data_IF_488536293338
#
_entry.id   IF_488536293338
#
_cell.length_a   1.000
_cell.length_b   1.000
_cell.length_c   1.000
_cell.angle_alpha   90.00
_cell.angle_beta   90.00
_cell.angle_gamma   90.00
#
_symmetry.space_group_name_H-M   'P 1'
#
loop_
_entity.id
_entity.type
_entity.pdbx_description
1 polymer ?
#
# COMPACT_ATOMS: atom_id res chain seq x y z
N UNK A 1 11.97 -2.58 -6.67
CA UNK A 1 10.99 -1.87 -6.92
C UNK A 1 10.07 -1.37 -6.11
N UNK A 2 9.69 -1.51 -4.91
CA UNK A 2 9.19 -0.39 -3.72
C UNK A 2 9.48 1.25 -3.71
N UNK A 3 10.96 1.05 -3.43
CA UNK A 3 11.88 2.37 -3.56
C UNK A 3 12.09 3.05 -4.52
N UNK A 4 11.87 2.77 -6.09
CA UNK A 4 12.00 2.91 -7.45
C UNK A 4 10.50 3.78 -7.76
N UNK A 5 9.72 2.86 -7.27
CA UNK A 5 7.96 3.38 -7.38
C UNK A 5 7.50 5.22 -6.89
N UNK A 6 8.62 4.94 -5.43
CA UNK A 6 8.55 6.53 -4.33
C UNK A 6 8.86 7.35 -5.04
N UNK A 7 9.95 7.01 -5.56
CA UNK A 7 10.89 8.10 -6.69
C UNK A 7 10.28 8.57 -7.93
N UNK A 8 9.09 7.60 -8.55
CA UNK A 8 8.39 7.96 -9.82
C UNK A 8 7.37 8.41 -9.51
N UNK A 9 6.80 8.36 -7.88
CA UNK A 9 5.49 9.03 -7.69
C UNK A 9 5.65 10.49 -7.62
N UNK A 10 6.79 10.52 -6.81
CA UNK A 10 7.18 11.86 -6.65
C UNK A 10 7.68 12.46 -8.02
N UNK A 11 7.87 12.32 -8.91
CA UNK A 11 8.30 12.58 -10.49
C UNK A 11 7.28 12.69 -11.02
N UNK A 12 5.83 12.82 -10.68
CA UNK A 12 4.53 12.25 -10.96
C UNK A 12 4.50 11.18 -12.22
N UNK A 13 5.26 10.27 -11.95
CA UNK A 13 4.89 8.95 -13.04
C UNK A 13 3.84 8.44 -12.37
N UNK A 14 3.09 8.41 -11.93
CA UNK A 14 1.91 7.40 -10.93
C UNK A 14 1.68 6.50 -11.64
N UNK A 15 1.37 6.01 -13.12
CA UNK A 15 1.38 4.97 -13.73
C UNK A 15 2.44 3.83 -13.56
N UNK A 16 3.91 4.38 -13.87
CA UNK A 16 4.61 3.72 -13.60
C UNK A 16 5.32 2.82 -11.93
N UNK A 17 4.73 3.99 -10.87
CA UNK A 17 5.03 3.82 -9.59
C UNK A 17 3.72 2.61 -9.26
N UNK A 18 2.32 2.74 -10.08
CA UNK A 18 1.88 2.11 -9.58
C UNK A 18 1.91 0.27 -10.10
N UNK A 19 2.44 0.54 -11.28
CA UNK A 19 2.82 -1.28 -12.30
C UNK A 19 3.83 -1.59 -10.73
N UNK A 20 5.08 -0.94 -10.59
CA UNK A 20 6.20 -1.34 -9.67
C UNK A 20 5.60 -1.69 -8.17
N UNK A 21 4.78 -1.03 -7.89
CA UNK A 21 3.96 -1.61 -6.72
C UNK A 21 3.16 -2.63 -6.87
N UNK A 22 2.47 -3.01 -7.66
CA UNK A 22 1.67 -3.90 -7.77
C UNK A 22 2.56 -5.26 -7.82
N UNK A 23 3.80 -5.34 -8.32
CA UNK A 23 4.51 -6.14 -8.64
C UNK A 23 5.50 -6.41 -7.70
N UNK A 24 5.62 -5.48 -6.67
CA UNK A 24 6.38 -5.51 -5.46
C UNK A 24 5.48 -6.20 -4.25
N UNK A 25 4.08 -6.03 -4.76
CA UNK A 25 2.94 -6.60 -3.62
C UNK A 25 2.97 -8.33 -4.16
N UNK A 26 2.80 -8.60 -5.27
CA UNK A 26 2.46 -9.54 -6.38
C UNK A 26 4.22 -10.60 -5.30
N UNK A 27 5.16 -10.28 -5.71
CA UNK A 27 6.34 -10.83 -5.06
C UNK A 27 6.43 -11.44 -3.61
N UNK A 28 5.63 -10.79 -2.95
CA UNK A 28 5.54 -10.31 -1.38
C UNK A 28 4.52 -11.52 -0.88
N UNK A 29 3.35 -11.39 -2.17
CA UNK A 29 2.22 -12.21 -1.59
C UNK A 29 2.66 -13.72 -1.60
N UNK A 30 3.44 -14.27 -3.21
CA UNK A 30 4.03 -15.26 -3.86
C UNK A 30 5.12 -15.74 -2.77
N UNK A 31 5.44 -15.05 -2.43
CA UNK A 31 7.16 -15.39 -1.34
C UNK A 31 6.48 -15.85 0.23
N UNK A 32 4.97 -15.57 0.59
CA UNK A 32 3.97 -15.83 1.53
C UNK A 32 4.29 -14.71 2.48
N UNK A 33 4.68 -13.62 2.38
CA UNK A 33 5.10 -12.74 3.19
C UNK A 33 3.35 -11.49 2.92
N UNK A 34 2.45 -11.92 2.22
CA UNK A 34 1.20 -11.23 2.32
C UNK A 34 0.87 -9.93 3.60
N UNK A 35 1.38 -10.91 4.37
CA UNK A 35 0.34 -10.08 5.94
C UNK A 35 1.64 -9.51 6.54
N UNK A 36 2.85 -9.51 5.73
CA UNK A 36 3.98 -8.83 6.48
C UNK A 36 3.91 -7.38 6.49
N UNK A 37 4.56 -6.65 7.91
CA UNK A 37 4.23 -5.38 7.89
C UNK A 37 5.02 -4.56 6.65
N UNK A 38 6.02 -5.33 5.84
CA UNK A 38 6.45 -4.84 4.69
C UNK A 38 5.36 -4.65 3.60
N UNK A 39 4.64 -5.86 3.52
CA UNK A 39 3.76 -6.01 2.38
C UNK A 39 2.51 -4.83 2.77
N UNK A 40 2.09 -4.85 3.74
CA UNK A 40 0.89 -3.63 4.00
C UNK A 40 1.25 -2.27 3.72
N UNK A 41 2.71 -1.65 4.11
CA UNK A 41 3.53 -0.40 3.96
C UNK A 41 3.10 -0.06 2.08
N UNK A 42 3.60 -1.08 1.54
CA UNK A 42 3.62 -0.86 0.20
C UNK A 42 2.02 -1.44 0.05
N UNK A 43 0.92 -2.23 0.13
CA UNK A 43 -0.27 -1.89 -0.24
C UNK A 43 -0.69 -0.56 -0.21
N UNK A 44 -0.57 0.05 1.38
CA UNK A 44 -0.96 1.56 2.16
C UNK A 44 -0.78 2.77 0.89
N UNK A 45 0.71 2.76 0.16
CA UNK A 45 1.23 3.54 -0.53
C UNK A 45 0.41 3.45 -2.00
N UNK A 46 0.51 2.03 -2.71
CA UNK A 46 -0.33 1.53 -3.09
C UNK A 46 -1.88 1.75 -3.13
N UNK A 47 -2.81 2.08 -2.31
CA UNK A 47 -3.92 2.60 -2.27
C UNK A 47 -3.97 4.06 -2.44
N UNK A 48 -2.64 4.71 -1.86
CA UNK A 48 -2.82 6.23 -1.92
C UNK A 48 -2.26 7.05 -3.32
N UNK A 49 -1.93 5.81 -4.47
CA UNK A 49 -1.26 6.12 -5.58
C UNK A 49 -2.68 6.04 -6.61
N UNK A 50 -4.16 4.75 -6.21
CA UNK A 50 -5.11 4.90 -7.19
C UNK A 50 -5.92 6.04 -6.46
N UNK A 51 -6.02 6.65 -5.54
CA UNK A 51 -6.57 7.73 -5.62
C UNK A 51 -5.78 8.93 -5.93
N UNK A 52 -4.67 8.39 -6.32
CA UNK A 52 -4.58 9.71 -7.13
C UNK A 52 -4.48 9.96 -8.48
N UNK A 53 -4.99 8.73 -8.93
CA UNK A 53 -4.89 7.96 -10.43
C UNK A 53 -6.74 8.18 -10.61
N UNK A 54 -7.56 8.67 -9.55
CA UNK A 54 -8.90 8.62 -9.39
C UNK A 54 -9.19 6.89 -9.00
N UNK A 55 -8.90 6.18 -9.24
CA UNK A 55 -9.45 4.54 -9.06
C UNK A 55 -9.79 4.82 -8.10
N UNK A 56 -10.70 5.40 -8.06
CA UNK A 56 -11.41 5.15 -5.73
C UNK A 56 -11.80 3.61 -5.60
N UNK A 57 -12.60 2.99 -6.08
CA UNK A 57 -12.77 1.67 -6.19
C UNK A 57 -11.91 0.64 -5.28
N UNK A 58 -10.91 0.69 -6.61
CA UNK A 58 -9.45 -0.21 -6.36
C UNK A 58 -9.08 -0.14 -5.01
N UNK A 59 -8.79 1.11 -4.69
CA UNK A 59 -8.50 2.15 -3.05
C UNK A 59 -8.54 1.26 -2.22
N UNK A 60 -10.59 2.02 -2.25
CA UNK A 60 -11.51 1.16 -1.27
C UNK A 60 -11.07 -0.41 -1.28
N UNK A 61 -11.21 -0.94 -1.85
CA UNK A 61 -11.08 -2.64 -1.46
C UNK A 61 -9.93 -2.99 -1.17
N UNK A 62 -8.28 -2.40 -1.75
CA UNK A 62 -7.15 -2.43 -1.32
C UNK A 62 -7.08 -1.42 -0.08
N UNK A 63 -7.86 -0.75 0.69
CA UNK A 63 -8.09 -0.59 1.92
C UNK A 63 -8.92 -1.09 3.09
N UNK A 64 -9.95 -1.99 2.79
CA UNK A 64 -10.84 -3.06 2.90
C UNK A 64 -9.75 -3.98 3.32
N UNK A 65 -9.02 -4.53 2.75
CA UNK A 65 -7.63 -5.69 2.69
C UNK A 65 -6.73 -5.15 3.76
N UNK A 66 -6.45 -4.31 3.58
CA UNK A 66 -5.53 -4.02 4.60
C UNK A 66 -5.77 -3.65 5.90
N UNK A 67 -7.56 -2.99 6.14
CA UNK A 67 -8.02 -3.34 7.29
C UNK A 67 -7.69 -4.80 8.12
N UNK A 68 -8.53 -5.74 7.36
CA UNK A 68 -8.65 -7.10 7.52
C UNK A 68 -7.83 -7.73 8.35
N UNK A 69 -6.44 -7.39 7.20
CA UNK A 69 -5.02 -8.10 8.04
C UNK A 69 -5.02 -7.51 9.36
N UNK A 70 -4.96 -6.02 9.45
CA UNK A 70 -3.97 -5.32 10.13
C UNK A 70 -5.57 -5.78 11.73
N UNK A 71 -6.64 -5.99 11.76
CA UNK A 71 -7.51 -6.31 12.59
C UNK A 71 -7.61 -7.81 12.74
N UNK A 72 -7.25 -8.50 12.29
CA UNK A 72 -6.68 -10.16 12.39
C UNK A 72 -5.24 -10.07 12.90
N UNK A 73 -4.20 -8.65 12.66
CA UNK A 73 -3.07 -8.72 13.30
C UNK A 73 -2.91 -8.51 15.12
N UNK A 74 -3.88 -8.72 15.52
CA UNK A 74 -4.32 -8.05 16.72
C UNK A 74 -3.61 -7.61 18.29
N UNK A 75 -2.43 -7.67 17.82
CA UNK A 75 -0.86 -6.78 18.66
C UNK A 75 0.15 -6.26 17.88
N UNK A 76 0.06 -4.63 18.13
CA UNK A 76 0.45 -4.05 17.82
C UNK A 76 0.03 -2.83 17.11
N UNK A 77 -0.59 -2.07 17.89
CA UNK A 77 -0.90 -0.33 17.62
C UNK A 77 0.21 0.30 18.02
N UNK A 78 0.90 0.13 17.79
CA UNK A 78 2.60 1.11 18.02
C UNK A 78 3.18 1.98 17.63
N UNK A 79 2.96 1.64 16.13
CA UNK A 79 3.62 2.01 15.23
C UNK A 79 3.22 3.05 14.38
N UNK A 80 1.87 3.67 13.84
CA UNK A 80 0.97 4.00 13.04
C UNK A 80 0.32 5.09 13.78
N UNK A 81 1.51 6.22 13.49
CA UNK A 81 0.73 7.57 14.05
C UNK A 81 -0.36 7.98 12.89
N UNK A 82 -1.34 8.26 13.63
CA UNK A 82 -2.96 8.55 13.07
C UNK A 82 -2.70 9.65 12.27
N UNK A 83 -2.00 10.66 12.54
CA UNK A 83 -1.78 12.34 12.26
C UNK A 83 -2.07 12.10 10.71
N UNK A 84 -2.00 11.07 9.58
CA UNK A 84 -2.40 11.59 8.23
C UNK A 84 -3.78 11.27 7.57
N UNK A 85 -4.58 10.86 8.31
CA UNK A 85 -6.22 10.61 8.37
C UNK A 85 -6.77 11.52 7.70
N UNK A 86 -6.22 12.76 9.07
CA UNK A 86 -7.21 14.31 8.89
C UNK A 86 -6.08 15.10 8.77
N UNK A 87 -5.94 15.60 7.78
CA UNK A 87 -5.73 17.46 7.33
C UNK A 87 -5.69 17.80 5.57
#
# INVERSE_FOLDING_TARGET
>A
MYLLARVLSQQRKRKDAEALLRESIRILEEAGLGESPACLQRMMFHSMELMNLKQLDEAENLRRKILHIMELSKVCTCSCNPTMFLQ
#
